data_IF_961750866702
#
_entry.id   IF_961750866702
#
_cell.length_a   1.000
_cell.length_b   1.000
_cell.length_c   1.000
_cell.angle_alpha   90.00
_cell.angle_beta   90.00
_cell.angle_gamma   90.00
#
_symmetry.space_group_name_H-M   'P 1'
#
loop_
_entity.id
_entity.type
_entity.pdbx_description
1 polymer ?
#
# COMPACT_ATOMS: atom_id res chain seq x y z
N UNK A 1 -12.39 -15.31 -14.07
CA UNK A 1 -11.87 -13.91 -14.96
C UNK A 1 -10.72 -14.21 -15.06
N UNK A 2 -9.89 -13.66 -16.29
CA UNK A 2 -8.55 -13.98 -16.39
C UNK A 2 -7.85 -12.72 -15.72
N UNK A 3 -8.27 -11.55 -15.05
CA UNK A 3 -7.27 -10.45 -15.12
C UNK A 3 -7.56 -10.77 -13.54
N UNK A 4 -7.92 -11.85 -12.46
CA UNK A 4 -7.45 -11.94 -11.30
C UNK A 4 -6.68 -13.31 -11.20
N UNK A 5 -5.34 -12.42 -10.46
CA UNK A 5 -4.18 -13.93 -10.60
C UNK A 5 -4.05 -14.33 -9.38
N UNK A 6 -4.58 -13.80 -7.98
CA UNK A 6 -4.60 -14.34 -6.30
C UNK A 6 -5.59 -13.78 -5.82
N UNK A 7 -5.68 -14.99 -4.99
CA UNK A 7 -7.05 -15.32 -3.80
C UNK A 7 -6.41 -14.89 -2.42
N UNK A 8 -6.73 -13.11 -1.93
CA UNK A 8 -6.68 -12.61 -0.54
C UNK A 8 -7.58 -13.10 0.34
N UNK A 9 -7.01 -13.97 1.48
CA UNK A 9 -8.05 -14.50 2.41
C UNK A 9 -8.05 -13.74 3.74
N UNK A 10 -7.43 -12.27 3.64
CA UNK A 10 -7.84 -11.45 4.58
C UNK A 10 -6.96 -10.70 4.73
N UNK A 11 -6.92 -9.40 5.37
CA UNK A 11 -5.96 -8.71 5.86
C UNK A 11 -6.02 -7.92 6.93
N UNK A 12 -4.83 -7.57 7.51
CA UNK A 12 -4.38 -7.63 9.05
C UNK A 12 -5.18 -7.79 10.50
N UNK A 13 -6.13 -9.06 10.19
CA UNK A 13 -6.28 -9.94 10.91
C UNK A 13 -5.69 -9.71 12.45
N UNK A 14 -6.59 -9.72 13.75
CA UNK A 14 -5.96 -9.79 14.98
C UNK A 14 -5.82 -11.18 15.16
N UNK A 15 -6.01 -12.19 14.37
CA UNK A 15 -5.56 -13.74 14.42
C UNK A 15 -4.57 -14.18 13.87
N UNK A 16 -4.07 -13.48 12.99
CA UNK A 16 -2.98 -13.82 11.83
C UNK A 16 -2.02 -14.67 12.17
N UNK A 17 -1.21 -13.77 13.51
CA UNK A 17 0.06 -14.74 13.97
C UNK A 17 -0.52 -15.89 15.18
N UNK A 18 -1.85 -16.30 15.04
CA UNK A 18 -2.33 -17.58 16.10
C UNK A 18 -2.44 -18.69 15.13
N UNK A 19 -1.85 -19.97 15.90
CA UNK A 19 -2.57 -21.10 15.86
C UNK A 19 -4.30 -21.20 15.35
N UNK A 20 -5.27 -20.43 15.73
CA UNK A 20 -6.19 -19.97 16.05
C UNK A 20 -6.47 -19.30 14.33
N UNK A 21 -5.97 -18.48 14.39
CA UNK A 21 -6.24 -17.91 12.77
C UNK A 21 -5.63 -18.53 11.77
N UNK A 22 -4.54 -19.67 11.52
CA UNK A 22 -3.77 -20.66 11.08
C UNK A 22 -4.78 -21.60 10.52
N UNK A 23 -5.95 -22.24 11.58
CA UNK A 23 -6.50 -23.20 11.06
C UNK A 23 -7.77 -22.51 10.35
N UNK A 24 -8.16 -21.52 10.86
CA UNK A 24 -9.24 -20.84 9.80
C UNK A 24 -9.04 -20.37 8.15
N UNK A 25 -7.55 -20.01 8.32
CA UNK A 25 -7.12 -19.57 7.06
C UNK A 25 -7.21 -21.02 6.15
N UNK A 26 -5.95 -22.28 6.93
CA UNK A 26 -6.25 -23.67 6.36
C UNK A 26 -7.65 -23.55 6.09
N UNK A 27 -8.75 -23.73 6.29
CA UNK A 27 -10.61 -24.12 6.11
C UNK A 27 -10.76 -23.38 4.81
N UNK A 28 -10.10 -21.88 5.03
CA UNK A 28 -10.32 -21.20 4.09
C UNK A 28 -9.74 -21.65 2.15
N UNK A 29 -8.31 -21.86 2.86
CA UNK A 29 -7.55 -22.24 1.62
C UNK A 29 -7.68 -23.52 0.60
N UNK A 30 -8.21 -24.43 1.51
CA UNK A 30 -9.08 -25.37 1.33
C UNK A 30 -10.24 -25.68 0.62
N UNK A 31 -10.97 -24.41 1.14
CA UNK A 31 -12.13 -24.47 0.19
C UNK A 31 -11.93 -23.75 -1.32
N UNK A 32 -10.84 -22.36 -1.21
CA UNK A 32 -10.64 -21.83 -2.75
C UNK A 32 -10.09 -23.05 -3.38
N UNK A 33 -9.20 -24.02 -2.99
CA UNK A 33 -8.43 -24.63 -3.86
C UNK A 33 -9.50 -25.67 -4.25
N UNK A 34 -10.35 -26.23 -3.70
CA UNK A 34 -11.52 -26.55 -3.91
C UNK A 34 -12.37 -26.07 -5.14
N UNK A 35 -12.71 -25.01 -5.47
CA UNK A 35 -13.68 -23.92 -6.24
C UNK A 35 -12.31 -23.53 -7.39
N UNK A 36 -11.21 -23.39 -7.08
CA UNK A 36 -10.25 -22.77 -7.97
C UNK A 36 -8.94 -23.06 -7.76
N UNK A 37 -8.39 -24.38 -8.21
CA UNK A 37 -6.86 -24.90 -7.65
C UNK A 37 -6.31 -24.46 -8.64
N UNK A 38 -6.01 -23.24 -9.68
CA UNK A 38 -5.39 -22.61 -10.35
C UNK A 38 -4.44 -21.32 -9.99
N UNK A 39 -4.98 -20.94 -9.02
CA UNK A 39 -4.69 -19.81 -8.91
C UNK A 39 -4.29 -19.59 -7.34
N UNK A 40 -3.18 -18.75 -6.78
CA UNK A 40 -2.45 -19.19 -5.31
C UNK A 40 -3.17 -17.97 -4.36
N UNK A 41 -3.34 -18.62 -3.41
CA UNK A 41 -3.62 -18.17 -2.13
C UNK A 41 -2.71 -16.58 -1.27
N UNK A 42 -3.49 -15.47 -0.74
CA UNK A 42 -2.35 -15.17 0.12
C UNK A 42 -3.12 -14.62 1.42
N UNK A 43 -2.30 -13.54 1.93
CA UNK A 43 -3.00 -13.13 2.95
C UNK A 43 -2.05 -11.19 2.97
N UNK A 44 -2.85 -10.54 3.31
CA UNK A 44 -2.03 -9.20 3.87
C UNK A 44 -1.63 -9.14 5.05
N UNK A 45 -0.61 -9.04 5.37
CA UNK A 45 -0.22 -8.72 6.94
C UNK A 45 0.49 -8.15 7.55
N UNK A 46 0.54 -7.44 8.64
CA UNK A 46 1.51 -6.26 9.13
C UNK A 46 2.39 -6.53 10.26
N UNK A 47 2.30 -7.96 10.34
CA UNK A 47 3.16 -8.56 11.51
C UNK A 47 3.21 -10.35 11.05
N UNK A 48 4.22 -11.10 12.01
CA UNK A 48 3.82 -12.34 12.55
C UNK A 48 4.64 -13.20 10.78
N UNK A 49 4.84 -12.45 10.05
CA UNK A 49 5.07 -13.10 8.17
C UNK A 49 5.62 -14.36 8.24
N UNK A 50 6.07 -15.40 9.22
CA UNK A 50 6.91 -16.37 9.11
C UNK A 50 5.69 -17.31 10.43
N UNK A 51 5.23 -16.73 10.68
CA UNK A 51 4.02 -17.25 11.69
C UNK A 51 2.47 -17.85 11.50
N UNK A 52 1.69 -18.38 12.02
CA UNK A 52 0.57 -18.51 11.85
C UNK A 52 -0.03 -18.75 10.87
N UNK A 53 -0.78 -17.44 10.35
CA UNK A 53 -0.97 -18.04 8.62
C UNK A 53 -0.07 -17.35 7.59
N UNK A 54 0.73 -16.80 7.96
CA UNK A 54 2.10 -17.32 6.78
C UNK A 54 2.40 -18.22 6.55
N UNK A 55 2.36 -19.52 7.58
CA UNK A 55 2.79 -21.06 6.94
C UNK A 55 1.65 -21.48 5.96
N UNK A 56 0.17 -21.09 5.83
CA UNK A 56 -0.24 -21.68 5.82
C UNK A 56 -0.20 -21.07 3.92
N UNK A 57 -0.17 -19.70 3.48
CA UNK A 57 -0.85 -18.86 2.42
C UNK A 57 0.15 -19.79 1.63
N UNK A 58 -0.06 -19.37 0.15
CA UNK A 58 1.16 -20.02 -1.12
C UNK A 58 1.95 -19.00 -1.24
N UNK A 59 1.62 -17.24 -1.28
CA UNK A 59 2.09 -15.99 -1.48
C UNK A 59 1.68 -15.14 0.07
N UNK A 60 3.05 -14.71 1.02
CA UNK A 60 2.79 -13.99 1.69
C UNK A 60 2.89 -12.37 1.79
N UNK A 61 1.78 -11.39 2.07
CA UNK A 61 1.71 -10.09 1.57
C UNK A 61 1.77 -9.66 2.80
N UNK A 62 2.80 -8.18 2.74
CA UNK A 62 3.36 -7.54 3.57
C UNK A 62 2.57 -5.86 3.36
N UNK A 63 2.03 -5.90 4.47
CA UNK A 63 1.81 -4.37 4.95
C UNK A 63 2.46 -3.36 5.40
N UNK A 64 3.23 -2.49 4.58
CA UNK A 64 3.94 -1.28 5.25
C UNK A 64 5.16 -1.69 5.80
N UNK A 65 5.84 -3.04 5.90
CA UNK A 65 6.85 -3.92 6.33
C UNK A 65 8.08 -4.48 5.57
N UNK A 66 8.19 -3.41 4.20
CA UNK A 66 8.96 -3.18 3.37
C UNK A 66 10.44 -3.83 3.73
N UNK A 67 10.90 -3.03 5.21
CA UNK A 67 12.28 -3.15 5.51
C UNK A 67 12.64 -5.09 5.88
N UNK A 68 11.26 -5.67 6.62
CA UNK A 68 10.93 -7.07 6.83
C UNK A 68 11.43 -8.06 5.91
N UNK A 69 11.23 -7.34 4.68
CA UNK A 69 11.05 -8.28 3.38
C UNK A 69 12.20 -9.26 3.02
N UNK A 70 13.53 -8.23 3.21
CA UNK A 70 15.09 -9.17 3.05
C UNK A 70 15.44 -10.27 4.03
N UNK A 71 14.64 -9.91 5.20
CA UNK A 71 15.12 -11.13 6.33
C UNK A 71 14.09 -11.73 5.98
N UNK A 72 12.82 -11.91 5.82
CA UNK A 72 12.14 -13.21 5.87
C UNK A 72 12.54 -13.73 4.19
N UNK A 73 12.87 -13.05 3.44
CA UNK A 73 13.28 -13.38 1.83
C UNK A 73 14.73 -14.87 2.33
N UNK A 74 15.60 -14.10 3.39
CA UNK A 74 16.73 -15.10 4.18
C UNK A 74 16.02 -16.48 4.57
N UNK A 75 14.98 -15.98 4.82
CA UNK A 75 14.87 -17.46 6.11
C UNK A 75 14.09 -18.43 4.91
N UNK A 76 13.13 -17.94 4.35
CA UNK A 76 11.97 -18.61 3.68
C UNK A 76 12.28 -18.44 1.76
N UNK A 77 13.37 -19.21 1.60
CA UNK A 77 13.64 -18.35 0.47
C UNK A 77 12.61 -19.02 -0.55
N UNK A 78 11.95 -19.96 -1.01
CA UNK A 78 11.16 -20.26 -1.85
C UNK A 78 9.86 -19.72 -1.69
N UNK A 79 9.41 -19.02 -0.64
CA UNK A 79 7.89 -18.54 -0.26
C UNK A 79 7.96 -17.28 -1.27
N UNK A 80 7.21 -16.73 -1.97
CA UNK A 80 6.60 -15.60 -2.99
C UNK A 80 6.43 -14.25 -2.35
N UNK A 81 6.99 -13.07 -2.53
CA UNK A 81 6.61 -12.53 -1.53
C UNK A 81 6.45 -11.10 -2.31
N UNK A 82 5.21 -10.02 -2.03
CA UNK A 82 4.88 -8.70 -2.53
C UNK A 82 4.13 -7.63 -1.47
N UNK A 83 4.42 -6.90 -1.69
CA UNK A 83 4.04 -5.80 -0.84
C UNK A 83 2.53 -5.49 -0.94
N UNK A 84 1.99 -6.26 0.63
CA UNK A 84 0.35 -6.25 -0.23
C UNK A 84 -0.55 -4.76 0.18
N UNK A 85 0.20 -3.69 1.00
CA UNK A 85 0.09 -2.84 0.98
C UNK A 85 1.35 -1.73 1.66
N UNK A 86 1.65 -1.22 0.50
CA UNK A 86 2.45 -0.33 0.36
C UNK A 86 2.74 1.95 0.05
N UNK A 87 3.52 2.13 0.53
CA UNK A 87 2.79 3.72 0.43
C UNK A 87 2.03 3.84 1.80
N UNK A 88 0.59 4.46 1.64
CA UNK A 88 0.28 5.58 2.41
C UNK A 88 0.67 6.68 2.57
N UNK A 89 1.24 6.80 1.79
CA UNK A 89 1.41 8.63 1.34
C UNK A 89 0.17 9.49 1.67
N UNK A 90 -0.15 10.61 2.38
CA UNK A 90 -1.29 11.55 2.48
C UNK A 90 -0.94 12.70 1.76
N UNK A 91 -1.66 13.27 0.74
CA UNK A 91 -1.19 14.65 0.03
C UNK A 91 -3.34 14.74 0.09
N UNK A 92 -2.73 16.56 -0.02
CA UNK A 92 -4.32 17.09 -0.42
C UNK A 92 -3.58 17.72 -1.99
N UNK A 93 -4.61 17.49 -2.95
CA UNK A 93 -4.43 17.86 -4.45
C UNK A 93 -3.98 19.57 -4.08
N UNK A 94 -2.84 19.77 -5.17
CA UNK A 94 -2.25 21.65 -4.83
C UNK A 94 -1.73 21.78 -3.99
N UNK A 95 -1.99 21.21 -2.79
CA UNK A 95 -1.56 22.00 -1.38
C UNK A 95 -0.07 22.00 -1.12
N UNK A 96 0.41 22.69 -1.16
CA UNK A 96 2.12 22.61 -1.05
C UNK A 96 2.64 23.04 0.35
N UNK A 97 1.56 23.22 1.25
CA UNK A 97 1.94 23.82 2.85
C UNK A 97 1.21 22.74 3.90
N UNK A 98 1.44 22.15 4.86
CA UNK A 98 0.67 21.66 6.10
C UNK A 98 -0.43 22.54 6.93
N UNK A 99 -1.53 22.31 6.69
CA UNK A 99 -2.53 23.03 7.52
C UNK A 99 -3.33 22.42 8.14
N UNK A 100 -2.78 22.43 10.08
CA UNK A 100 -3.10 21.33 10.61
C UNK A 100 -4.58 21.58 11.18
N UNK A 101 -4.82 23.03 10.87
CA UNK A 101 -6.28 23.46 11.72
C UNK A 101 -7.83 23.00 10.32
N UNK A 102 -7.35 23.14 9.02
CA UNK A 102 -7.98 22.66 7.86
C UNK A 102 -8.08 21.68 8.05
N UNK A 103 -6.29 20.69 8.20
CA UNK A 103 -6.84 19.23 8.26
C UNK A 103 -6.39 19.30 6.66
N UNK A 104 -4.78 19.31 5.67
CA UNK A 104 -4.75 19.89 4.92
C UNK A 104 -3.24 19.07 4.63
N UNK A 105 -3.01 17.92 4.47
CA UNK A 105 -1.34 17.67 3.82
C UNK A 105 -0.64 17.76 2.71
N UNK A 106 0.62 18.12 3.06
CA UNK A 106 1.48 18.68 1.77
C UNK A 106 1.66 17.55 0.29
N UNK A 107 1.27 18.22 -0.91
CA UNK A 107 1.26 17.44 -1.85
C UNK A 107 2.91 16.99 -2.31
N UNK A 108 3.78 17.61 -1.76
CA UNK A 108 5.45 17.05 -1.70
C UNK A 108 5.18 16.07 -0.84
N UNK A 109 5.92 14.55 -1.41
CA UNK A 109 6.10 13.21 -0.97
C UNK A 109 6.76 12.98 0.41
N UNK A 110 6.24 13.55 1.39
CA UNK A 110 6.44 13.57 2.81
C UNK A 110 5.87 13.28 3.85
N UNK A 111 4.53 14.01 3.77
CA UNK A 111 3.61 13.49 4.95
C UNK A 111 3.18 11.93 4.74
N UNK A 112 3.50 10.95 5.99
CA UNK A 112 2.90 9.61 5.73
C UNK A 112 2.28 9.39 6.98
N UNK A 113 1.29 8.62 7.46
CA UNK A 113 1.48 8.23 9.01
C UNK A 113 2.52 7.32 9.07
N UNK A 114 2.77 6.73 11.00
CA UNK A 114 3.93 6.25 10.99
C UNK A 114 3.86 4.86 11.37
N UNK A 115 2.98 3.99 10.26
CA UNK A 115 3.29 2.96 10.16
C UNK A 115 3.94 2.30 8.58
N UNK A 116 3.67 3.96 7.64
CA UNK A 116 4.24 3.91 6.37
C UNK A 116 5.22 4.35 5.77
N UNK A 117 5.37 4.87 4.46
CA UNK A 117 6.47 5.44 4.08
C UNK A 117 5.86 6.34 2.78
N UNK A 118 6.90 6.98 1.99
CA UNK A 118 7.38 7.76 1.47
C UNK A 118 6.78 7.18 -0.32
N UNK A 119 6.15 7.65 -1.08
CA UNK A 119 5.83 6.52 -2.57
C UNK A 119 7.44 6.62 -3.49
N UNK A 120 8.41 7.38 -3.11
CA UNK A 120 9.77 7.10 -3.40
C UNK A 120 10.58 5.96 -2.22
N UNK A 121 10.33 6.29 -0.92
CA UNK A 121 10.81 4.99 -0.05
C UNK A 121 10.85 3.57 -0.57
N UNK A 122 9.48 3.42 -0.23
CA UNK A 122 8.82 1.61 -0.95
C UNK A 122 9.23 1.58 -2.24
N UNK A 123 9.10 1.99 -3.20
CA UNK A 123 9.13 1.91 -4.66
C UNK A 123 10.94 1.66 -4.58
N UNK A 124 11.56 2.93 -4.55
CA UNK A 124 13.30 2.72 -4.64
C UNK A 124 13.42 1.10 -3.76
N UNK A 125 13.08 1.22 -2.84
CA UNK A 125 13.37 -0.88 -2.42
C UNK A 125 13.09 -2.02 -3.00
N UNK A 126 11.78 -1.65 -3.64
CA UNK A 126 11.13 -2.95 -4.32
C UNK A 126 11.69 -3.47 -5.59
N UNK A 127 11.89 -1.71 -6.19
CA UNK A 127 12.81 -2.02 -7.69
C UNK A 127 13.90 -2.70 -7.82
N UNK A 128 14.45 -2.79 -6.48
CA UNK A 128 16.16 -2.84 -6.74
C UNK A 128 15.91 -4.79 -6.39
N UNK A 129 14.66 -5.44 -6.13
CA UNK A 129 14.96 -6.19 -5.37
C UNK A 129 13.86 -7.57 -6.16
N UNK A 130 14.42 -8.03 -7.23
CA UNK A 130 13.61 -9.07 -7.98
C UNK A 130 13.07 -10.10 -7.80
N UNK A 131 13.31 -10.38 -6.26
CA UNK A 131 12.36 -11.58 -5.58
C UNK A 131 11.26 -11.04 -4.96
N UNK A 132 11.00 -9.55 -5.29
CA UNK A 132 9.86 -9.11 -4.67
C UNK A 132 8.86 -8.91 -5.69
N UNK A 133 7.60 -9.37 -5.76
CA UNK A 133 7.23 -9.10 -7.30
C UNK A 133 6.25 -7.74 -7.62
N UNK A 134 6.10 -7.18 -6.86
CA UNK A 134 5.82 -5.63 -6.77
C UNK A 134 4.82 -5.07 -5.28
N UNK A 135 4.38 -4.02 -5.15
CA UNK A 135 3.62 -3.94 -4.31
C UNK A 135 1.99 -3.35 -4.45
N UNK A 136 1.38 -2.85 -3.78
CA UNK A 136 -0.07 -2.26 -4.04
C UNK A 136 -0.09 -0.90 -3.19
N UNK A 137 -0.07 0.04 -4.06
CA UNK A 137 -0.08 1.38 -2.91
C UNK A 137 -1.39 1.68 -2.13
N UNK A 138 -1.37 2.02 -0.93
CA UNK A 138 -2.27 2.65 -0.06
C UNK A 138 -2.66 3.85 -0.45
N UNK A 139 -3.79 4.62 -1.61
CA UNK A 139 -4.31 4.25 -2.64
C UNK A 139 -4.00 4.54 -3.94
N UNK A 140 -4.93 3.96 -4.88
CA UNK A 140 -5.25 4.59 -6.15
C UNK A 140 -5.95 5.89 -6.17
N UNK A 141 -7.10 5.54 -4.97
CA UNK A 141 -7.99 6.97 -5.30
C UNK A 141 -8.18 7.16 -4.20
N UNK A 142 -8.79 8.30 -3.52
CA UNK A 142 -9.16 9.33 -2.33
C UNK A 142 -10.64 8.43 -2.54
N UNK A 143 -10.83 8.27 -0.76
CA UNK A 143 -12.33 7.09 -0.48
C UNK A 143 -12.57 7.80 0.29
N UNK A 144 -13.70 7.70 0.60
CA UNK A 144 -15.24 8.14 1.98
C UNK A 144 -14.48 8.03 3.58
N UNK A 145 -14.38 8.04 4.55
CA UNK A 145 -14.16 8.09 5.53
C UNK A 145 -12.24 8.17 5.62
N UNK A 146 -12.03 7.48 6.75
CA UNK A 146 -10.51 7.51 6.99
C UNK A 146 -9.76 8.61 7.06
N UNK A 147 -9.95 9.57 7.28
CA UNK A 147 -9.41 11.18 7.25
C UNK A 147 -7.90 11.39 8.02
N UNK A 148 -7.24 10.27 8.05
CA UNK A 148 -5.77 9.70 8.42
C UNK A 148 -4.88 11.86 7.69
N UNK A 149 -4.03 11.80 8.22
CA UNK A 149 -3.81 11.83 9.93
C UNK A 149 -5.17 12.74 10.63
N UNK A 150 -6.36 13.17 10.16
CA UNK A 150 -7.12 14.12 10.63
C UNK A 150 -8.44 13.59 11.24
N UNK A 151 -8.83 12.73 11.87
CA UNK A 151 -9.82 12.29 12.57
C UNK A 151 -10.47 12.91 12.95
N UNK A 152 -11.41 14.00 12.40
CA UNK A 152 -12.26 14.84 12.87
C UNK A 152 -12.93 15.57 12.08
N UNK A 153 -14.07 15.88 12.48
CA UNK A 153 -15.24 17.08 11.66
C UNK A 153 -14.51 17.98 11.34
N UNK A 154 -14.09 18.58 10.49
CA UNK A 154 -14.99 18.30 8.99
C UNK A 154 -14.14 17.32 8.09
N UNK A 155 -13.07 16.72 8.51
CA UNK A 155 -12.38 16.10 8.07
C UNK A 155 -13.68 14.81 7.42
N UNK A 156 -13.66 14.35 6.16
CA UNK A 156 -14.63 13.06 5.83
C UNK A 156 -13.96 12.06 4.95
N UNK A 157 -13.24 12.32 4.09
CA UNK A 157 -12.59 11.64 3.38
C UNK A 157 -10.84 11.37 3.47
N UNK A 158 -10.50 10.53 3.06
CA UNK A 158 -9.21 10.16 2.66
C UNK A 158 -8.18 10.70 2.17
N UNK A 159 -7.11 11.25 2.44
CA UNK A 159 -5.86 11.80 1.82
C UNK A 159 -4.67 10.99 1.04
N UNK A 160 -4.84 9.23 0.84
CA UNK A 160 -3.81 8.69 0.66
C UNK A 160 -4.16 8.16 -1.13
N UNK A 161 -5.20 8.96 -1.85
CA UNK A 161 -4.99 8.98 -3.00
C UNK A 161 -3.70 9.20 -4.01
N UNK A 162 -3.93 8.75 -5.29
CA UNK A 162 -2.64 9.40 -5.73
C UNK A 162 -3.56 10.18 -6.86
N UNK A 163 -5.09 9.90 -7.21
CA UNK A 163 -5.87 10.56 -7.34
C UNK A 163 -6.95 10.68 -6.19
N UNK A 164 -7.52 12.03 -6.88
CA UNK A 164 -8.39 12.65 -5.19
C UNK A 164 -9.88 11.88 -5.99
N UNK A 165 -11.18 11.94 -5.01
CA UNK A 165 -12.27 11.58 -5.15
C UNK A 165 -12.81 11.47 -6.64
N UNK A 166 -12.24 12.72 -7.25
CA UNK A 166 -13.12 13.82 -8.95
C UNK A 166 -12.26 12.79 -9.73
N UNK A 167 -11.14 12.19 -9.51
CA UNK A 167 -10.01 11.43 -10.29
C UNK A 167 -9.20 12.47 -11.14
N UNK A 168 -8.63 13.92 -10.18
CA UNK A 168 -7.47 14.32 -10.62
C UNK A 168 -6.17 14.14 -10.30
N UNK A 169 -5.22 13.99 -10.96
CA UNK A 169 -4.17 13.37 -10.44
C UNK A 169 -3.30 14.54 -9.12
N UNK A 170 -3.19 13.86 -8.29
CA UNK A 170 -2.01 14.40 -6.96
C UNK A 170 -0.45 14.19 -7.93
N UNK A 171 0.06 15.27 -7.30
CA UNK A 171 1.64 15.21 -7.45
C UNK A 171 2.01 13.61 -7.71
N UNK A 172 2.02 12.83 -6.89
CA UNK A 172 2.53 11.71 -6.68
C UNK A 172 2.16 10.60 -7.67
N UNK A 173 1.16 11.12 -8.55
CA UNK A 173 0.96 10.20 -9.83
C UNK A 173 2.06 10.31 -10.49
N UNK A 174 2.25 11.55 -10.70
CA UNK A 174 2.94 11.93 -12.13
C UNK A 174 4.91 10.89 -11.26
N UNK A 175 5.08 10.93 -9.92
CA UNK A 175 5.99 10.18 -9.86
C UNK A 175 5.78 8.28 -9.97
N UNK A 176 4.42 8.03 -9.75
CA UNK A 176 4.48 6.58 -10.46
C UNK A 176 4.81 6.40 -12.06
N UNK A 177 3.88 7.89 -12.66
CA UNK A 177 3.66 7.54 -14.07
C UNK A 177 5.16 7.68 -14.50
N UNK A 178 6.70 8.06 -13.92
CA UNK A 178 8.12 8.05 -14.20
C UNK A 178 8.42 6.88 -13.56
N UNK A 179 8.26 6.60 -12.87
CA UNK A 179 8.97 5.13 -12.55
C UNK A 179 8.09 3.64 -13.31
N UNK A 180 6.79 3.85 -13.61
CA UNK A 180 6.09 2.50 -14.21
C UNK A 180 5.47 2.28 -15.70
N UNK A 181 5.75 3.23 -16.62
CA UNK A 181 5.84 3.62 -17.44
C UNK A 181 7.30 4.02 -18.34
N UNK A 182 7.19 3.34 -19.89
CA UNK A 182 8.12 3.52 -20.83
C UNK A 182 8.26 5.18 -21.15
N UNK A 183 6.81 5.47 -21.10
CA UNK A 183 6.60 7.13 -21.57
C UNK A 183 7.63 8.05 -20.89
N UNK A 184 8.21 9.21 -21.98
CA UNK A 184 8.81 10.44 -21.25
C UNK A 184 8.35 11.25 -20.24
N UNK A 185 8.45 11.45 -18.72
CA UNK A 185 7.58 12.06 -18.24
C UNK A 185 8.08 13.18 -17.47
N UNK A 186 7.68 14.62 -17.42
CA UNK A 186 8.12 15.64 -17.31
C UNK A 186 7.20 16.46 -16.21
N UNK A 187 7.10 16.30 -15.05
CA UNK A 187 5.87 17.32 -14.45
C UNK A 187 6.61 18.30 -13.52
N UNK A 188 6.20 19.40 -13.36
CA UNK A 188 6.69 20.69 -12.45
C UNK A 188 5.53 20.84 -11.64
N UNK A 189 5.62 20.94 -10.44
CA UNK A 189 5.52 21.35 -8.92
C UNK A 189 6.30 21.90 -7.81
N UNK A 190 5.79 22.92 -7.16
CA UNK A 190 4.56 23.01 -7.43
C UNK A 190 4.37 24.55 -8.13
N UNK A 191 2.72 25.10 -8.03
CA UNK A 191 2.28 26.14 -8.43
C UNK A 191 3.58 27.87 -8.76
N UNK A 192 2.99 28.17 -9.45
CA UNK A 192 3.93 29.69 -9.52
C UNK A 192 3.19 31.32 -8.81
N UNK A 193 2.32 30.96 -8.02
CA UNK A 193 1.46 32.00 -7.59
C UNK A 193 2.25 31.85 -6.14
N UNK A 194 2.94 32.77 -5.60
CA UNK A 194 3.78 32.71 -4.22
C UNK A 194 3.30 33.82 -3.36
N UNK A 195 2.34 34.84 -3.94
CA UNK A 195 1.67 36.02 -3.03
C UNK A 195 0.91 35.63 -2.01
N UNK A 196 0.90 35.05 -0.64
CA UNK A 196 0.57 35.03 0.19
C UNK A 196 0.76 33.65 1.05
N UNK A 197 2.14 33.43 0.61
CA UNK A 197 2.57 32.39 0.75
C UNK A 197 3.49 32.80 2.27
N UNK A 198 4.82 33.81 1.45
CA UNK A 198 5.73 33.99 2.70
C UNK A 198 5.20 34.85 3.66
#
# INVERSE_FOLDING_TARGET
HPSVILWSLGNEEPQQVTARGARIVTRMQQRVRQLDPTRPTTFAMDKGFGDGVGQVVDVVGFNYRTSQMDGFRAQYPNIPIYGSETGSTVSVRGNYRRDDQRGYTRAYDLDHPWWASTAEAWWSYVAQRPYIAGGFIWTGFDYRGEPTPYNRWPNVASQFGVLDSCGFPKDNYWYYRAQWTSEPVLHLFPHWNWDGLL
#
